data_IF_821238281685
#
_entry.id   IF_821238281685
#
_cell.length_a   1.000
_cell.length_b   1.000
_cell.length_c   1.000
_cell.angle_alpha   90.00
_cell.angle_beta   90.00
_cell.angle_gamma   90.00
#
_symmetry.space_group_name_H-M   'P 1'
#
loop_
_entity.id
_entity.type
_entity.pdbx_description
1 polymer ?
#
# COMPACT_ATOMS: atom_id res chain seq x y z
N UNK A 1 -15.63 19.32 -52.02
CA UNK A 1 -15.33 21.03 -51.22
C UNK A 1 -15.45 20.22 -49.85
N UNK A 2 -14.72 20.40 -48.82
CA UNK A 2 -14.98 20.36 -47.11
C UNK A 2 -15.04 21.37 -46.71
N UNK A 3 -16.10 22.30 -46.15
CA UNK A 3 -16.16 23.06 -45.39
C UNK A 3 -16.03 23.14 -43.91
N UNK A 4 -14.66 22.62 -43.70
CA UNK A 4 -14.65 22.50 -41.75
C UNK A 4 -15.42 24.17 -41.50
N UNK A 5 -15.98 23.93 -40.49
CA UNK A 5 -16.23 24.81 -39.66
C UNK A 5 -15.79 26.06 -38.96
N UNK A 6 -16.08 27.26 -39.62
CA UNK A 6 -15.11 27.75 -38.64
C UNK A 6 -14.85 28.79 -37.25
N UNK A 7 -16.45 27.97 -36.46
CA UNK A 7 -16.28 27.93 -34.73
C UNK A 7 -15.35 26.48 -34.66
N UNK A 8 -15.18 25.49 -35.28
CA UNK A 8 -14.21 24.61 -34.70
C UNK A 8 -12.65 25.00 -34.97
N UNK A 9 -12.13 25.91 -35.97
CA UNK A 9 -10.95 26.11 -35.75
C UNK A 9 -10.63 27.62 -34.55
N UNK A 10 -11.88 28.13 -34.28
CA UNK A 10 -11.84 29.64 -33.35
C UNK A 10 -11.16 29.03 -32.29
N UNK A 11 -12.00 27.65 -31.72
CA UNK A 11 -12.39 26.69 -30.47
C UNK A 11 -10.71 26.09 -30.52
N UNK A 12 -10.35 25.45 -31.23
CA UNK A 12 -8.40 25.03 -31.23
C UNK A 12 -7.50 25.79 -31.16
N UNK A 13 -7.85 27.03 -31.80
CA UNK A 13 -7.13 28.27 -31.57
C UNK A 13 -6.86 28.72 -30.23
N UNK A 14 -8.21 28.78 -29.50
CA UNK A 14 -8.53 29.30 -28.11
C UNK A 14 -7.66 28.08 -26.84
N UNK A 15 -7.82 27.16 -27.46
CA UNK A 15 -7.54 25.84 -26.74
C UNK A 15 -5.61 25.81 -26.64
N UNK A 16 -5.36 26.30 -27.89
CA UNK A 16 -4.00 26.13 -28.18
C UNK A 16 -3.23 27.70 -27.63
N UNK A 17 -3.96 28.73 -27.05
CA UNK A 17 -3.26 29.73 -26.63
C UNK A 17 -2.33 29.33 -25.57
N UNK A 18 -1.51 30.40 -25.56
CA UNK A 18 -0.20 29.94 -24.11
C UNK A 18 -0.91 30.80 -23.03
N UNK A 19 -2.18 31.89 -23.30
CA UNK A 19 -2.16 32.07 -21.45
C UNK A 19 -3.49 31.34 -20.98
N UNK A 20 -4.40 30.60 -22.56
CA UNK A 20 -5.47 29.86 -21.30
C UNK A 20 -4.03 28.19 -21.25
N UNK A 21 -3.39 27.99 -21.84
CA UNK A 21 -2.34 26.96 -21.11
C UNK A 21 -2.22 27.22 -19.70
N UNK A 22 -1.23 28.54 -20.10
CA UNK A 22 -0.94 28.99 -18.17
C UNK A 22 -2.05 29.20 -17.20
N UNK A 23 -2.83 29.71 -17.67
CA UNK A 23 -4.23 29.83 -17.04
C UNK A 23 -4.66 27.81 -16.17
N UNK A 24 -4.21 27.23 -16.91
CA UNK A 24 -4.83 25.76 -16.36
C UNK A 24 -3.63 25.32 -15.58
N UNK A 25 -2.72 25.78 -16.10
CA UNK A 25 -1.17 25.18 -15.22
C UNK A 25 -1.38 25.92 -13.61
N UNK A 26 -1.64 27.28 -13.63
CA UNK A 26 -1.77 28.17 -12.49
C UNK A 26 -3.06 27.24 -11.34
N UNK A 27 -3.89 26.33 -12.38
CA UNK A 27 -4.97 26.25 -11.55
C UNK A 27 -4.87 24.37 -11.24
N UNK A 28 -4.27 24.25 -11.99
CA UNK A 28 -3.50 22.60 -12.06
C UNK A 28 -2.68 21.96 -11.08
N UNK A 29 -1.44 23.08 -10.88
CA UNK A 29 -0.03 22.80 -10.48
C UNK A 29 -0.02 22.91 -9.04
N UNK A 30 -1.27 23.40 -8.25
CA UNK A 30 -1.31 23.80 -6.79
C UNK A 30 -1.97 22.14 -6.59
N UNK A 31 -2.31 21.35 -7.24
CA UNK A 31 -3.11 20.50 -7.13
C UNK A 31 -2.53 18.96 -7.36
N UNK A 32 -1.62 19.28 -8.15
CA UNK A 32 -0.48 18.66 -8.26
C UNK A 32 0.46 18.28 -7.45
N UNK A 33 0.94 19.75 -7.09
CA UNK A 33 1.95 19.39 -6.04
C UNK A 33 1.43 18.92 -4.48
N UNK A 34 0.53 19.15 -4.11
CA UNK A 34 -0.09 18.68 -3.08
C UNK A 34 -0.04 17.45 -3.15
N UNK A 35 -0.80 16.68 -4.20
CA UNK A 35 -1.20 15.23 -4.81
C UNK A 35 0.29 14.78 -4.20
N UNK A 36 1.25 15.30 -5.14
CA UNK A 36 2.76 14.87 -5.04
C UNK A 36 3.44 15.08 -3.65
N UNK A 37 3.19 15.96 -2.60
CA UNK A 37 3.59 16.13 -1.53
C UNK A 37 2.81 15.08 -0.64
N UNK A 38 1.66 14.56 -0.53
CA UNK A 38 1.14 13.81 -0.07
C UNK A 38 1.25 12.42 -0.40
N UNK A 39 1.87 11.87 -1.02
CA UNK A 39 2.67 11.15 -1.87
C UNK A 39 3.89 10.58 -1.30
N UNK A 40 4.59 11.56 -1.45
CA UNK A 40 6.11 11.34 -0.99
C UNK A 40 5.96 11.37 0.20
N UNK A 41 5.36 12.11 0.91
CA UNK A 41 5.06 12.03 2.76
C UNK A 41 5.00 10.48 3.16
N UNK A 42 3.49 10.06 2.33
CA UNK A 42 3.35 8.36 2.57
C UNK A 42 4.66 7.71 2.13
N UNK A 43 4.97 7.98 1.48
CA UNK A 43 5.98 6.92 0.83
C UNK A 43 7.12 7.27 2.20
N UNK A 44 7.64 8.28 2.42
CA UNK A 44 8.42 8.10 3.56
C UNK A 44 8.29 7.82 4.75
N UNK A 45 7.11 7.99 4.83
CA UNK A 45 6.69 7.29 6.14
C UNK A 45 6.48 5.53 5.95
N UNK A 46 6.29 5.32 4.63
CA UNK A 46 6.27 3.58 4.28
C UNK A 46 7.74 2.85 4.36
N UNK A 47 8.51 4.19 4.20
CA UNK A 47 10.05 4.04 4.10
C UNK A 47 10.52 3.86 5.87
N UNK A 48 9.97 4.52 6.14
CA UNK A 48 10.53 4.58 7.64
C UNK A 48 10.29 3.43 8.86
N UNK A 49 8.95 2.91 8.46
CA UNK A 49 8.07 2.17 9.55
C UNK A 49 8.26 1.18 9.75
N UNK A 50 8.59 0.44 11.35
CA UNK A 50 8.81 -0.56 11.89
C UNK A 50 7.90 -1.60 11.13
N UNK A 51 6.95 -1.53 11.07
CA UNK A 51 5.47 -2.48 10.59
C UNK A 51 4.88 -1.65 9.76
N UNK A 52 4.49 -2.60 8.68
CA UNK A 52 3.53 -2.42 8.00
C UNK A 52 2.70 -3.41 7.58
N UNK A 53 1.45 -3.00 6.77
CA UNK A 53 0.17 -3.67 6.13
C UNK A 53 0.88 -4.76 4.97
N UNK A 54 -0.03 -6.01 4.86
CA UNK A 54 0.60 -6.80 4.00
C UNK A 54 0.03 -6.40 2.68
N UNK A 55 -0.98 -5.42 2.17
CA UNK A 55 -1.37 -4.60 0.61
C UNK A 55 0.15 -3.53 0.87
N UNK A 56 0.13 -3.24 1.54
CA UNK A 56 1.42 -1.90 1.85
C UNK A 56 2.56 -2.70 1.52
N UNK A 57 2.94 -3.68 1.55
CA UNK A 57 4.25 -4.63 1.44
C UNK A 57 4.33 -4.92 0.15
N UNK A 58 3.38 -5.64 0.03
CA UNK A 58 3.16 -6.01 -1.69
C UNK A 58 3.49 -4.74 -2.70
N UNK A 59 2.38 -3.54 -2.43
CA UNK A 59 2.83 -2.23 -3.09
C UNK A 59 4.06 -1.89 -3.36
N UNK A 60 4.67 -1.82 -2.13
CA UNK A 60 5.72 -1.29 -2.01
C UNK A 60 7.47 -2.18 -2.47
N UNK A 61 6.80 -3.23 -2.78
CA UNK A 61 8.10 -4.63 -3.33
C UNK A 61 7.47 -4.63 -4.83
N UNK A 62 6.42 -4.64 -5.22
CA UNK A 62 6.22 -4.98 -6.39
C UNK A 62 5.92 -6.56 -6.37
N UNK A 63 5.51 -7.05 -5.21
CA UNK A 63 5.06 -8.79 -5.23
C UNK A 63 3.37 -8.80 -4.84
N UNK A 64 2.72 -9.76 -5.52
CA UNK A 64 1.68 -10.40 -5.71
C UNK A 64 0.90 -10.98 -3.77
N UNK A 65 0.05 -11.10 -3.48
CA UNK A 65 -0.46 -11.33 -2.22
C UNK A 65 0.12 -12.90 -2.00
N UNK A 66 0.06 -13.61 -2.59
CA UNK A 66 0.52 -15.35 -2.86
C UNK A 66 1.39 -15.35 -2.92
N UNK A 67 2.65 -14.55 -3.79
CA UNK A 67 4.28 -14.72 -2.95
C UNK A 67 4.31 -14.04 -1.70
N UNK A 68 3.80 -13.06 -1.23
CA UNK A 68 4.01 -12.51 0.04
C UNK A 68 3.49 -13.80 1.20
N UNK A 69 2.21 -14.43 1.13
CA UNK A 69 2.16 -15.42 2.00
C UNK A 69 3.03 -17.06 1.94
N UNK A 70 3.52 -17.14 1.02
CA UNK A 70 4.58 -17.69 0.71
C UNK A 70 5.90 -17.32 1.18
N UNK A 71 6.28 -16.08 1.34
CA UNK A 71 7.39 -15.84 2.09
C UNK A 71 7.48 -15.94 3.69
N UNK A 72 5.64 -15.33 3.99
CA UNK A 72 5.79 -15.75 5.61
C UNK A 72 5.82 -17.55 5.91
N UNK A 73 5.34 -18.04 5.06
CA UNK A 73 4.94 -19.60 5.40
C UNK A 73 6.80 -19.82 5.65
N UNK A 74 7.24 -19.56 4.56
CA UNK A 74 8.70 -19.83 4.63
C UNK A 74 9.79 -18.77 5.68
N UNK A 75 9.41 -18.35 6.46
CA UNK A 75 10.01 -17.60 7.35
C UNK A 75 10.95 -16.37 6.59
N UNK A 76 10.91 -16.02 5.43
CA UNK A 76 11.68 -14.97 4.76
C UNK A 76 10.62 -13.78 4.95
N UNK A 77 9.76 -13.46 5.76
CA UNK A 77 9.07 -12.26 6.13
C UNK A 77 8.49 -12.44 7.84
N UNK A 78 8.81 -11.77 8.52
CA UNK A 78 8.46 -12.19 9.70
C UNK A 78 7.36 -11.22 10.44
N UNK A 79 6.08 -12.17 10.55
CA UNK A 79 4.79 -11.05 11.38
C UNK A 79 5.45 -10.31 12.35
N UNK A 80 4.78 -8.61 12.41
CA UNK A 80 4.94 -8.63 13.97
C UNK A 80 4.00 -8.98 14.94
N UNK A 81 4.11 -9.26 16.46
CA UNK A 81 3.49 -9.56 17.24
C UNK A 81 1.89 -8.98 17.52
N UNK A 82 1.54 -9.22 16.77
CA UNK A 82 -0.18 -8.93 17.67
C UNK A 82 -0.63 -9.22 18.52
N UNK A 83 -1.07 -7.88 19.06
CA UNK A 83 -1.74 -8.74 20.75
C UNK A 83 -3.02 -9.97 19.99
N UNK A 84 -2.96 -10.66 20.54
CA UNK A 84 -3.80 -12.05 20.68
C UNK A 84 -4.92 -11.44 21.48
N UNK A 85 -6.38 -11.66 21.04
CA UNK A 85 -7.63 -10.63 21.69
C UNK A 85 -8.21 -11.91 22.26
N UNK A 86 -8.86 -12.54 23.07
CA UNK A 86 -9.75 -13.40 23.54
C UNK A 86 -11.27 -13.05 22.98
N UNK A 87 -11.92 -13.99 22.24
CA UNK A 87 -13.71 -13.35 22.19
C UNK A 87 -14.07 -14.86 22.50
N UNK A 88 -14.83 -14.31 23.47
CA UNK A 88 -15.64 -15.11 23.80
C UNK A 88 -17.25 -15.30 23.19
N UNK A 89 -17.70 -16.36 22.21
CA UNK A 89 -18.83 -16.39 21.79
C UNK A 89 -19.62 -17.48 22.30
N UNK A 90 -21.16 -17.47 22.60
CA UNK A 90 -22.23 -18.34 23.23
C UNK A 90 -22.06 -18.85 21.64
N UNK A 91 -22.56 -20.06 21.74
CA UNK A 91 -23.36 -20.98 20.75
C UNK A 91 -24.53 -21.75 21.18
N UNK A 92 -25.08 -21.23 20.71
CA UNK A 92 -26.88 -22.14 21.37
C UNK A 92 -27.14 -23.24 20.24
N UNK A 93 -27.65 -24.21 20.45
CA UNK A 93 -27.75 -25.27 20.01
C UNK A 93 -29.13 -25.03 19.35
N UNK A 94 -29.94 -24.83 18.34
CA UNK A 94 -30.89 -25.28 18.20
C UNK A 94 -31.56 -26.06 18.08
N UNK A 95 -31.36 -27.33 18.73
CA UNK A 95 -32.11 -28.16 18.67
C UNK A 95 -32.39 -29.28 20.15
N UNK A 96 -31.76 -28.34 20.85
CA UNK A 96 -31.70 -28.86 22.21
C UNK A 96 -31.71 -27.51 23.31
N UNK A 97 -31.79 -26.13 22.92
CA UNK A 97 -31.56 -24.97 23.64
C UNK A 97 -30.34 -25.02 24.51
N UNK A 98 -29.51 -26.37 24.39
CA UNK A 98 -28.25 -25.61 25.22
C UNK A 98 -27.52 -24.59 25.15
N UNK A 99 -26.78 -23.83 25.89
CA UNK A 99 -26.13 -22.92 25.55
C UNK A 99 -24.35 -23.08 25.50
N UNK A 100 -23.28 -23.20 24.95
CA UNK A 100 -21.84 -23.17 25.34
C UNK A 100 -21.29 -21.95 25.08
N UNK A 101 -20.14 -21.80 26.21
CA UNK A 101 -19.54 -20.82 26.00
C UNK A 101 -17.97 -21.17 25.03
N UNK A 102 -17.62 -20.66 23.96
CA UNK A 102 -16.62 -21.26 23.25
C UNK A 102 -15.84 -19.84 23.40
N UNK A 103 -14.13 -20.36 23.99
CA UNK A 103 -13.53 -19.04 23.66
C UNK A 103 -12.42 -19.36 22.50
N UNK A 104 -12.66 -18.39 21.85
CA UNK A 104 -11.69 -18.64 20.54
C UNK A 104 -10.53 -17.38 20.84
N UNK A 105 -9.46 -17.91 20.45
CA UNK A 105 -8.37 -16.78 19.88
C UNK A 105 -8.26 -15.63 18.87
N UNK A 106 -8.62 -15.16 19.31
CA UNK A 106 -8.67 -14.01 17.89
C UNK A 106 -6.53 -13.55 17.45
N UNK A 107 -6.37 -13.77 16.66
CA UNK A 107 -4.94 -13.17 16.37
C UNK A 107 -5.61 -12.04 15.30
N UNK A 108 -4.89 -10.56 15.69
CA UNK A 108 -5.18 -9.19 14.74
C UNK A 108 -4.61 -9.19 13.70
N UNK A 109 -4.88 -8.44 12.73
CA UNK A 109 -5.03 -8.38 11.07
C UNK A 109 -3.00 -8.31 11.04
N UNK A 110 -2.72 -9.46 11.17
CA UNK A 110 -0.70 -9.86 11.21
C UNK A 110 -0.02 -8.67 10.33
N UNK A 111 0.53 -7.90 10.86
CA UNK A 111 1.52 -7.11 10.58
C UNK A 111 2.82 -7.53 9.69
N UNK A 112 3.58 -6.84 9.12
CA UNK A 112 4.71 -7.12 8.45
C UNK A 112 5.78 -6.33 9.30
N UNK A 113 6.78 -6.97 9.84
CA UNK A 113 7.74 -6.16 10.71
C UNK A 113 9.11 -6.34 9.39
N UNK A 114 8.50 -4.91 9.17
CA UNK A 114 9.81 -4.31 8.20
C UNK A 114 10.98 -4.58 8.47
N UNK A 115 11.60 -4.24 9.87
CA UNK A 115 12.59 -4.15 10.40
C UNK A 115 13.23 -4.85 10.10
N UNK A 116 12.81 -6.06 10.61
CA UNK A 116 13.52 -7.20 10.77
C UNK A 116 13.65 -7.96 9.09
N UNK A 117 13.18 -7.53 8.77
CA UNK A 117 12.91 -8.11 7.35
C UNK A 117 14.19 -7.56 6.12
N UNK A 118 14.43 -6.57 6.72
CA UNK A 118 15.40 -5.11 5.79
C UNK A 118 16.73 -5.69 6.33
N UNK A 119 16.47 -5.73 8.28
CA UNK A 119 18.41 -6.66 8.67
C UNK A 119 18.34 -7.71 8.28
N UNK A 120 17.59 -8.58 8.20
CA UNK A 120 17.58 -9.78 7.40
C UNK A 120 18.49 -9.70 5.94
N UNK A 121 17.85 -8.96 5.26
CA UNK A 121 18.05 -8.59 3.92
C UNK A 121 19.52 -8.18 3.87
N UNK A 122 19.90 -7.32 4.53
CA UNK A 122 21.16 -6.07 4.81
C UNK A 122 22.26 -7.47 5.51
N UNK A 123 22.43 -7.78 6.54
CA UNK A 123 23.26 -9.05 6.73
C UNK A 123 23.64 -10.05 5.89
N UNK A 124 22.39 -10.51 5.00
CA UNK A 124 22.13 -11.37 3.62
C UNK A 124 23.74 -10.83 2.66
N UNK A 125 23.08 -9.42 2.30
CA UNK A 125 24.05 -8.60 1.36
C UNK A 125 25.38 -8.31 2.51
N UNK A 126 25.79 -8.24 3.32
CA UNK A 126 27.10 -8.63 3.60
C UNK A 126 27.72 -9.95 3.60
N UNK A 127 27.11 -11.14 3.88
CA UNK A 127 27.67 -12.21 3.84
C UNK A 127 27.43 -12.86 2.07
N UNK A 128 27.11 -12.42 1.54
CA UNK A 128 27.31 -12.29 0.19
C UNK A 128 28.44 -11.64 -0.39
N UNK A 129 29.45 -12.05 -1.08
CA UNK A 129 31.06 -11.89 -1.33
C UNK A 129 31.09 -10.80 -2.49
N UNK A 130 30.12 -9.93 -2.30
CA UNK A 130 30.70 -8.71 -3.58
C UNK A 130 31.09 -7.39 -2.89
N UNK A 131 31.02 -7.03 -1.68
CA UNK A 131 31.63 -6.58 -1.26
C UNK A 131 33.06 -6.66 -0.15
N UNK A 132 34.00 -6.80 -1.61
CA UNK A 132 34.95 -6.94 -0.76
C UNK A 132 35.48 -5.83 0.47
N UNK A 133 35.98 -6.38 1.45
CA UNK A 133 36.39 -5.49 2.37
C UNK A 133 37.51 -4.84 2.36
#
# INVERSE_FOLDING_TARGET
>A
MHTENANSQLTSQMLASPDFIASIAAQLVPAINTALDQALEKAAALANSPTMSKENFCAANGISSSVLEKWIANGVVLLAPTPTSTVTRTITCKETGKSRKDVMEKHGNALINVAAWREKNRQHAVNCRYIKR
#
